data_IF_956992451635
#
_entry.id   IF_956992451635
#
_cell.length_a   1.000
_cell.length_b   1.000
_cell.length_c   1.000
_cell.angle_alpha   90.00
_cell.angle_beta   90.00
_cell.angle_gamma   90.00
#
_symmetry.space_group_name_H-M   'P 1'
#
loop_
_entity.id
_entity.type
_entity.pdbx_description
1 polymer ?
#
# COMPACT_ATOMS: atom_id res chain seq x y z
N UNK A 1 13.74 6.17 70.68
CA UNK A 1 12.90 6.82 70.61
C UNK A 1 11.98 7.54 69.95
N UNK A 2 10.58 7.37 69.84
CA UNK A 2 9.46 8.14 69.30
C UNK A 2 9.29 9.26 68.88
N UNK A 3 8.85 10.03 67.98
CA UNK A 3 8.28 10.73 66.99
C UNK A 3 8.07 11.21 65.64
N UNK A 4 6.78 10.61 65.34
CA UNK A 4 5.46 11.25 65.07
C UNK A 4 5.63 11.99 64.09
N UNK A 5 4.34 11.18 62.75
CA UNK A 5 4.29 11.50 61.95
C UNK A 5 3.69 13.27 61.24
N UNK A 6 3.76 13.43 59.55
CA UNK A 6 2.86 14.18 59.34
C UNK A 6 2.36 13.07 57.56
N UNK A 7 1.30 12.72 57.63
CA UNK A 7 0.62 12.26 56.65
C UNK A 7 0.69 13.71 55.32
N UNK A 8 1.08 13.44 54.48
CA UNK A 8 0.18 13.97 53.06
C UNK A 8 0.05 13.14 52.59
N UNK A 9 -1.61 12.95 52.09
CA UNK A 9 -2.02 12.12 50.91
C UNK A 9 -1.68 12.85 49.73
N UNK A 10 -1.44 12.48 48.61
CA UNK A 10 -1.79 12.69 47.29
C UNK A 10 -2.02 11.53 46.52
N UNK A 11 -3.33 11.40 46.69
CA UNK A 11 -4.45 10.25 45.85
C UNK A 11 -3.90 10.71 44.07
N UNK A 12 -3.27 10.02 43.39
CA UNK A 12 -3.79 9.86 42.00
C UNK A 12 -4.00 8.40 42.13
N UNK A 13 -5.03 7.83 41.64
CA UNK A 13 -5.29 6.52 40.51
C UNK A 13 -4.80 6.54 39.41
N UNK A 14 -4.19 5.71 38.92
CA UNK A 14 -4.73 5.24 37.30
C UNK A 14 -4.21 3.92 37.04
N UNK A 15 -5.18 2.85 36.61
CA UNK A 15 -4.55 1.56 36.99
C UNK A 15 -4.05 0.61 35.87
N UNK A 16 -3.37 -0.50 36.26
CA UNK A 16 -2.67 -1.36 35.32
C UNK A 16 -3.52 -1.70 33.98
N UNK A 17 -2.95 -1.52 32.48
CA UNK A 17 -3.63 -1.02 31.26
C UNK A 17 -2.22 -2.36 30.68
N UNK A 18 -2.63 -3.93 31.25
CA UNK A 18 -1.99 -4.65 30.75
C UNK A 18 -2.75 -5.48 29.11
N UNK A 19 -2.83 -5.23 28.05
CA UNK A 19 -2.99 -5.59 26.81
C UNK A 19 -2.06 -5.42 25.75
N UNK A 20 -1.40 -7.43 25.61
CA UNK A 20 -1.60 -8.47 25.31
C UNK A 20 -1.88 -7.97 23.49
N UNK A 21 -0.64 -8.68 22.91
CA UNK A 21 -1.37 -9.16 21.68
C UNK A 21 -2.41 -9.87 21.31
N UNK A 22 -3.28 -9.37 20.63
CA UNK A 22 -4.32 -10.54 19.81
C UNK A 22 -4.11 -10.11 18.51
N UNK A 23 -3.73 -10.61 17.84
CA UNK A 23 -3.94 -11.01 15.89
C UNK A 23 -5.32 -11.43 16.18
N UNK A 24 -6.10 -10.42 16.64
CA UNK A 24 -7.79 -10.29 15.91
C UNK A 24 -7.82 -9.95 14.19
N UNK A 25 -7.44 -11.22 13.12
CA UNK A 25 -7.66 -11.48 12.23
C UNK A 25 -9.54 -10.58 11.67
N UNK A 26 -9.49 -9.51 11.35
CA UNK A 26 -10.75 -8.67 10.66
C UNK A 26 -10.47 -8.59 8.98
N UNK A 27 -10.21 -8.92 8.47
CA UNK A 27 -10.21 -8.23 7.14
C UNK A 27 -11.62 -9.42 6.56
N UNK A 28 -12.67 -8.03 7.29
CA UNK A 28 -13.73 -7.70 6.63
C UNK A 28 -14.04 -7.14 5.19
N UNK A 29 -15.02 -8.05 4.64
CA UNK A 29 -15.39 -6.94 3.10
C UNK A 29 -15.42 -5.82 2.90
N UNK A 30 -15.14 -5.03 2.47
CA UNK A 30 -16.42 -3.25 2.11
C UNK A 30 -15.57 -3.12 1.09
N UNK A 31 -16.17 -3.31 0.07
CA UNK A 31 -16.74 -2.15 -1.17
C UNK A 31 -17.02 -0.83 -0.58
N UNK A 32 -16.27 0.08 -1.29
CA UNK A 32 -16.63 1.60 -1.40
C UNK A 32 -15.91 2.64 -0.92
N UNK A 33 -15.44 3.49 -1.55
CA UNK A 33 -14.76 4.71 -1.91
C UNK A 33 -14.25 5.20 0.16
N UNK A 34 -12.89 4.89 -0.04
CA UNK A 34 -12.55 5.36 1.25
C UNK A 34 -11.94 6.53 1.04
N UNK A 35 -12.80 7.51 0.83
CA UNK A 35 -12.47 9.04 0.65
C UNK A 35 -12.54 9.31 2.28
N UNK A 36 -12.03 9.06 3.26
CA UNK A 36 -11.85 9.99 4.37
C UNK A 36 -10.44 9.88 4.65
N UNK A 37 -9.71 10.94 5.48
CA UNK A 37 -8.70 10.85 5.96
C UNK A 37 -8.96 10.36 7.22
N UNK A 38 -8.90 9.07 7.48
CA UNK A 38 -8.70 8.37 8.97
C UNK A 38 -7.49 7.89 9.08
N UNK A 39 -7.27 8.48 10.48
CA UNK A 39 -5.75 7.85 10.94
C UNK A 39 -5.67 6.08 11.18
N UNK A 40 -6.90 5.47 11.40
CA UNK A 40 -6.79 4.04 11.12
C UNK A 40 -6.27 3.52 10.07
N UNK A 41 -6.56 4.03 8.75
CA UNK A 41 -6.21 3.95 7.43
C UNK A 41 -4.91 4.42 7.02
N UNK A 42 -4.26 5.21 7.20
CA UNK A 42 -2.84 5.35 7.68
C UNK A 42 -2.28 4.83 8.55
N UNK A 43 -2.33 4.41 9.89
CA UNK A 43 -1.74 3.49 10.45
C UNK A 43 -1.48 1.95 9.75
N UNK A 44 -2.46 1.31 9.29
CA UNK A 44 -2.62 0.14 8.30
C UNK A 44 -1.41 -0.02 7.15
N UNK A 45 -1.96 1.41 6.29
CA UNK A 45 -0.45 1.83 5.03
C UNK A 45 0.58 2.02 6.12
N UNK A 46 1.01 2.32 7.39
CA UNK A 46 2.29 2.86 7.56
C UNK A 46 3.22 1.06 8.21
N UNK A 47 2.31 0.53 9.15
CA UNK A 47 2.90 -0.94 8.41
C UNK A 47 3.19 -1.59 7.50
N UNK A 48 2.55 -1.32 6.34
CA UNK A 48 3.03 -2.46 4.92
C UNK A 48 4.01 -1.69 4.08
N UNK A 49 3.97 -0.33 4.41
CA UNK A 49 4.86 0.29 3.79
C UNK A 49 6.26 0.43 4.44
N UNK A 50 6.14 0.04 5.55
CA UNK A 50 7.06 0.21 6.61
C UNK A 50 8.07 -1.44 6.27
N UNK A 51 7.49 -2.39 5.63
CA UNK A 51 7.35 -3.99 5.23
C UNK A 51 7.71 -3.85 4.16
N UNK A 52 7.86 -3.13 3.19
CA UNK A 52 8.45 -2.24 1.84
C UNK A 52 9.85 -1.58 2.09
N UNK A 53 10.27 -0.56 3.30
CA UNK A 53 11.42 0.21 3.40
C UNK A 53 11.86 -1.24 4.35
N UNK A 54 11.42 -1.98 4.92
CA UNK A 54 12.18 -2.54 6.45
C UNK A 54 12.91 -3.90 5.44
N UNK A 55 13.96 -3.94 4.55
CA UNK A 55 14.78 -4.89 4.26
C UNK A 55 15.05 -5.80 5.75
N UNK A 56 15.45 -7.15 6.14
CA UNK A 56 15.52 -7.53 7.34
C UNK A 56 16.18 -7.45 8.72
N UNK A 57 16.76 -6.49 8.24
CA UNK A 57 17.36 -5.80 9.81
C UNK A 57 16.76 -4.65 10.70
N UNK A 58 15.36 -3.97 9.84
CA UNK A 58 14.97 -2.93 10.57
C UNK A 58 13.50 -2.51 10.65
N UNK A 59 12.32 -3.39 10.88
CA UNK A 59 11.44 -3.36 10.86
C UNK A 59 10.43 -2.59 12.12
N UNK A 60 11.74 -2.02 12.66
CA UNK A 60 11.40 -1.04 13.71
C UNK A 60 11.18 0.50 13.25
N UNK A 61 11.86 0.76 12.14
CA UNK A 61 11.98 2.18 11.53
C UNK A 61 10.39 2.77 10.90
N UNK A 62 9.73 1.41 10.61
CA UNK A 62 8.18 1.96 9.79
C UNK A 62 7.49 2.62 10.27
N UNK A 63 7.01 2.62 11.82
CA UNK A 63 6.01 2.93 12.79
C UNK A 63 6.31 4.17 13.31
N UNK A 64 7.96 4.95 12.71
CA UNK A 64 8.08 6.08 13.18
C UNK A 64 7.38 7.50 12.45
N UNK A 65 7.70 6.82 10.93
CA UNK A 65 7.21 8.04 9.91
C UNK A 65 5.14 8.22 9.93
N UNK A 66 4.94 8.15 10.58
CA UNK A 66 2.97 7.95 11.49
C UNK A 66 2.93 9.48 11.67
N UNK A 67 3.96 10.79 11.61
CA UNK A 67 3.41 12.25 12.22
C UNK A 67 4.19 13.27 11.34
N UNK A 68 3.57 13.45 10.20
CA UNK A 68 3.24 14.91 9.95
C UNK A 68 2.89 15.12 8.37
N UNK A 69 1.33 14.92 8.10
CA UNK A 69 0.95 15.28 6.53
C UNK A 69 -0.45 15.34 7.15
N UNK A 70 -0.72 16.49 7.80
CA UNK A 70 -2.16 16.99 7.43
C UNK A 70 -2.56 17.46 6.32
N UNK A 71 -1.24 18.15 5.22
CA UNK A 71 -1.61 17.96 3.93
C UNK A 71 -1.32 17.68 2.95
N UNK A 72 -0.58 16.36 3.06
CA UNK A 72 -0.77 15.50 1.88
C UNK A 72 -2.22 14.37 1.77
N UNK A 73 -2.35 14.48 2.86
CA UNK A 73 -4.19 13.06 3.95
C UNK A 73 -4.81 13.41 2.34
N UNK A 74 -5.25 14.72 2.13
CA UNK A 74 -5.97 15.11 1.17
C UNK A 74 -5.78 15.23 -0.48
N UNK A 75 -4.42 14.43 -0.68
CA UNK A 75 -4.05 13.92 -2.14
C UNK A 75 -5.64 13.33 -3.01
N UNK A 76 -6.46 13.39 -3.69
CA UNK A 76 -7.02 12.41 -4.55
C UNK A 76 -6.46 11.81 -5.03
N UNK A 77 -6.66 10.53 -5.14
CA UNK A 77 -6.10 9.66 -6.04
C UNK A 77 -7.12 8.89 -6.57
N UNK A 78 -7.80 9.05 -7.66
CA UNK A 78 -8.32 8.55 -8.71
C UNK A 78 -7.76 7.12 -8.99
N UNK A 79 -8.59 6.20 -8.86
CA UNK A 79 -8.45 4.94 -8.78
C UNK A 79 -9.20 4.50 -10.15
N UNK A 80 -8.84 3.92 -11.37
CA UNK A 80 -9.30 2.99 -12.69
C UNK A 80 -8.52 1.57 -12.99
N UNK A 81 -9.62 0.70 -13.01
CA UNK A 81 -8.87 -0.61 -13.34
C UNK A 81 -9.98 -1.10 -14.14
N UNK A 82 -9.33 -1.89 -14.80
CA UNK A 82 -9.89 -2.74 -16.10
C UNK A 82 -9.56 -3.76 -16.40
N UNK A 83 -10.37 -5.06 -16.48
CA UNK A 83 -9.43 -6.35 -16.88
C UNK A 83 -9.16 -6.50 -18.12
N UNK A 84 -8.11 -6.63 -18.59
CA UNK A 84 -7.40 -6.56 -20.12
C UNK A 84 -7.21 -7.92 -20.73
N UNK A 85 -7.04 -8.65 -20.11
CA UNK A 85 -7.38 -10.33 -20.11
C UNK A 85 -8.03 -11.26 -19.10
N UNK A 86 -8.81 -12.00 -19.33
CA UNK A 86 -9.47 -12.73 -18.69
C UNK A 86 -8.70 -14.27 -17.99
N UNK A 87 -8.76 -14.79 -16.72
CA UNK A 87 -7.99 -15.68 -16.15
C UNK A 87 -7.85 -17.00 -17.36
N UNK A 88 -8.55 -17.27 -18.14
CA UNK A 88 -8.56 -18.54 -19.13
C UNK A 88 -7.58 -17.75 -20.46
N UNK A 89 -7.37 -16.49 -20.79
CA UNK A 89 -6.89 -16.11 -21.26
C UNK A 89 -4.97 -16.07 -20.97
N UNK A 90 -4.89 -15.62 -19.85
CA UNK A 90 -3.81 -15.92 -19.38
C UNK A 90 -3.09 -16.65 -19.00
N UNK A 91 -4.13 -18.23 -18.35
CA UNK A 91 -3.46 -19.74 -18.44
C UNK A 91 -3.71 -20.26 -19.36
N UNK A 92 -4.11 -20.29 -20.30
CA UNK A 92 -3.45 -20.64 -21.88
C UNK A 92 -2.21 -20.10 -22.53
N UNK A 93 -2.00 -18.78 -22.34
CA UNK A 93 -1.04 -18.29 -22.25
C UNK A 93 0.52 -18.96 -21.77
N UNK A 94 0.06 -19.13 -20.40
CA UNK A 94 0.82 -19.51 -19.67
C UNK A 94 0.98 -21.07 -20.04
N UNK A 95 0.09 -22.05 -19.91
CA UNK A 95 0.73 -23.74 -20.43
C UNK A 95 1.09 -23.55 -21.62
N UNK A 96 0.71 -22.54 -22.53
CA UNK A 96 2.05 -23.01 -23.75
C UNK A 96 3.18 -22.17 -23.78
N UNK A 97 3.27 -21.85 -23.10
CA UNK A 97 4.78 -21.99 -22.60
C UNK A 97 5.52 -22.67 -21.66
N UNK A 98 4.67 -23.10 -20.63
CA UNK A 98 5.40 -23.73 -19.36
C UNK A 98 4.98 -25.59 -19.46
N UNK A 99 3.33 -25.38 -20.21
CA UNK A 99 2.81 -26.75 -19.88
C UNK A 99 1.77 -26.96 -18.86
N UNK A 100 1.72 -26.89 -18.16
CA UNK A 100 0.55 -27.05 -16.87
C UNK A 100 0.74 -25.74 -15.79
N UNK A 101 -0.30 -25.26 -15.35
CA UNK A 101 -0.62 -24.45 -14.68
C UNK A 101 0.37 -24.46 -12.92
N UNK A 102 1.20 -23.58 -12.53
CA UNK A 102 1.62 -23.34 -11.59
C UNK A 102 0.92 -24.27 -9.92
N UNK A 103 1.73 -24.23 -9.28
CA UNK A 103 0.78 -24.99 -8.08
C UNK A 103 -0.25 -24.09 -7.26
N UNK A 104 0.11 -22.73 -7.29
CA UNK A 104 -0.74 -21.70 -6.56
C UNK A 104 -0.75 -20.84 -7.68
N UNK A 105 -1.82 -19.69 -7.65
CA UNK A 105 -1.56 -18.48 -7.91
C UNK A 105 -0.62 -17.56 -8.28
N UNK A 106 -0.08 -17.68 -9.06
CA UNK A 106 1.52 -16.87 -9.30
C UNK A 106 0.74 -15.50 -9.96
N UNK A 107 1.74 -14.43 -9.99
CA UNK A 107 2.11 -13.13 -10.73
C UNK A 107 3.27 -13.64 -11.74
N UNK A 108 2.77 -13.41 -12.87
CA UNK A 108 3.28 -13.61 -14.36
C UNK A 108 3.90 -12.49 -14.14
N UNK A 109 3.10 -11.23 -14.54
CA UNK A 109 3.87 -10.02 -14.89
C UNK A 109 3.31 -8.98 -14.04
N UNK A 110 4.60 -8.09 -13.54
CA UNK A 110 4.44 -6.53 -13.22
C UNK A 110 5.33 -5.61 -13.74
N UNK A 111 4.14 -4.45 -14.39
CA UNK A 111 5.06 -3.35 -14.76
C UNK A 111 4.00 -2.40 -14.07
N UNK A 112 5.03 -1.45 -14.20
CA UNK A 112 4.15 0.42 -13.83
C UNK A 112 5.18 1.44 -15.05
N UNK A 113 4.42 2.21 -15.27
CA UNK A 113 4.95 3.46 -16.31
C UNK A 113 4.89 4.64 -15.77
N UNK A 114 4.88 5.80 -15.43
CA UNK A 114 4.23 6.99 -15.30
C UNK A 114 4.15 7.54 -16.79
N UNK A 115 2.83 8.57 -16.76
CA UNK A 115 2.11 8.65 -18.25
C UNK A 115 1.76 10.33 -18.16
N UNK A 116 1.70 11.27 -18.79
CA UNK A 116 2.73 11.25 -20.07
C UNK A 116 4.06 11.32 -19.76
N UNK A 117 4.31 11.66 -18.82
CA UNK A 117 5.98 12.21 -18.21
C UNK A 117 6.26 11.93 -16.72
N UNK A 118 7.72 11.37 -16.58
CA UNK A 118 7.67 11.34 -14.91
C UNK A 118 8.49 12.47 -14.50
N UNK A 119 8.26 13.98 -15.76
CA UNK A 119 8.56 14.91 -15.10
C UNK A 119 7.32 16.24 -15.01
N UNK A 120 6.63 16.83 -13.63
CA UNK A 120 6.00 17.61 -13.71
C UNK A 120 6.27 18.95 -12.84
N UNK A 121 5.34 19.86 -13.12
CA UNK A 121 5.50 21.45 -12.00
C UNK A 121 4.89 21.37 -10.84
N UNK A 122 5.40 22.02 -9.45
CA UNK A 122 4.08 21.98 -8.91
C UNK A 122 3.13 22.27 -9.08
N UNK A 123 2.10 21.27 -8.37
CA UNK A 123 0.61 21.40 -9.15
C UNK A 123 0.45 20.72 -10.27
N UNK A 124 1.09 20.36 -10.57
CA UNK A 124 0.86 19.53 -12.14
C UNK A 124 0.44 18.06 -11.74
N UNK A 125 0.13 17.22 -12.72
CA UNK A 125 -0.56 16.24 -12.21
C UNK A 125 0.28 14.79 -13.52
N UNK A 126 0.15 13.86 -12.93
CA UNK A 126 0.58 12.61 -13.63
C UNK A 126 0.08 11.28 -13.44
N UNK A 127 0.24 10.17 -14.00
CA UNK A 127 -0.48 8.95 -14.24
C UNK A 127 0.52 7.77 -13.59
N UNK A 128 0.33 6.92 -12.55
CA UNK A 128 0.77 5.84 -13.12
C UNK A 128 0.09 4.67 -13.29
N UNK A 129 0.77 4.48 -14.58
CA UNK A 129 0.18 3.05 -14.78
C UNK A 129 0.39 1.96 -14.19
N UNK A 130 -0.26 0.73 -13.90
CA UNK A 130 0.25 -0.57 -13.91
C UNK A 130 -0.51 -1.43 -15.09
N UNK A 131 0.26 -2.56 -14.98
CA UNK A 131 -0.39 -4.00 -15.28
C UNK A 131 -0.23 -4.86 -14.75
N UNK A 132 -0.92 -5.79 -13.92
CA UNK A 132 -0.51 -6.74 -13.40
C UNK A 132 -0.98 -7.97 -13.94
N UNK A 133 -0.52 -9.03 -14.20
CA UNK A 133 -0.95 -10.50 -14.49
C UNK A 133 -0.41 -11.78 -13.71
N UNK A 134 -1.72 -12.35 -13.36
CA UNK A 134 -2.19 -13.16 -12.20
C UNK A 134 -2.18 -14.65 -13.37
N UNK A 135 -1.62 -15.37 -13.24
CA UNK A 135 -2.06 -16.65 -13.50
C UNK A 135 -3.24 -17.52 -12.83
N UNK A 136 -4.05 -18.68 -12.95
CA UNK A 136 -5.05 -19.49 -11.58
C UNK A 136 -3.60 -20.13 -11.11
N UNK A 137 -4.10 -20.96 -10.05
CA UNK A 137 -3.03 -22.17 -9.41
C UNK A 137 -3.83 -23.40 -10.02
N UNK A 138 -3.43 -24.91 -10.08
CA UNK A 138 -3.79 -25.62 -10.07
C UNK A 138 -4.85 -26.09 -8.78
N UNK A 139 -4.90 -25.52 -7.87
CA UNK A 139 -5.94 -25.43 -6.96
C UNK A 139 -7.46 -24.80 -6.91
N UNK A 140 -7.01 -24.08 -8.43
CA UNK A 140 -8.62 -23.26 -8.82
C UNK A 140 -8.74 -22.26 -8.04
N UNK A 141 -8.16 -22.09 -6.74
CA UNK A 141 -8.71 -20.78 -6.04
C UNK A 141 -8.90 -19.25 -6.06
N UNK A 142 -9.57 -18.51 -6.65
CA UNK A 142 -9.61 -17.47 -7.14
C UNK A 142 -9.04 -16.28 -6.35
N UNK A 143 -7.62 -15.76 -6.56
CA UNK A 143 -6.87 -15.46 -6.05
C UNK A 143 -7.17 -13.76 -6.09
N UNK A 144 -7.00 -13.28 -4.85
CA UNK A 144 -6.90 -12.01 -3.88
C UNK A 144 -5.92 -11.13 -4.63
N UNK A 145 -6.13 -10.26 -5.29
CA UNK A 145 -4.73 -9.47 -6.00
C UNK A 145 -5.04 -8.31 -5.07
N UNK A 146 -3.54 -7.60 -4.56
CA UNK A 146 -4.31 -5.84 -3.70
C UNK A 146 -2.54 -5.35 -4.43
N UNK A 147 -2.45 -4.16 -5.03
CA UNK A 147 -1.25 -3.17 -4.92
C UNK A 147 -1.58 -2.20 -4.09
N UNK A 148 -0.51 -2.38 -3.44
CA UNK A 148 0.01 -1.26 -2.50
C UNK A 148 1.05 -0.14 -3.51
N UNK A 149 0.68 1.18 -3.34
CA UNK A 149 1.10 2.76 -4.04
C UNK A 149 1.97 3.32 -2.35
N UNK A 150 2.60 3.81 -2.60
CA UNK A 150 3.50 4.90 -1.68
C UNK A 150 4.11 5.89 -2.19
N UNK A 151 3.99 7.14 -1.58
CA UNK A 151 4.38 8.64 -2.46
C UNK A 151 5.33 8.59 -1.06
N UNK A 152 6.62 9.38 -1.78
CA UNK A 152 7.51 9.80 -0.89
C UNK A 152 7.83 11.19 -1.50
N UNK A 153 8.42 11.91 -0.58
CA UNK A 153 8.86 13.49 -1.03
C UNK A 153 10.65 13.26 -1.30
N UNK A 154 11.21 14.35 -1.36
CA UNK A 154 12.54 14.61 -1.43
C UNK A 154 13.40 14.70 -0.76
N UNK A 155 12.70 14.51 0.71
CA UNK A 155 13.21 14.01 2.11
C UNK A 155 13.01 12.31 2.30
N UNK A 156 12.46 11.90 1.60
CA UNK A 156 12.32 10.35 1.66
C UNK A 156 11.22 10.25 2.83
N UNK A 157 10.57 11.22 2.61
CA UNK A 157 9.09 11.59 4.31
C UNK A 157 8.04 10.72 3.32
N UNK A 158 7.13 10.02 3.76
CA UNK A 158 6.42 8.84 3.53
C UNK A 158 5.00 10.11 3.17
N UNK A 159 4.31 10.45 2.44
CA UNK A 159 3.25 11.62 1.62
C UNK A 159 2.15 10.95 1.52
N UNK A 160 1.99 9.89 1.15
CA UNK A 160 0.47 9.19 0.86
C UNK A 160 0.66 7.88 0.52
N UNK A 161 -0.01 6.87 1.25
CA UNK A 161 -0.21 5.74 0.96
C UNK A 161 -1.54 5.09 0.46
N UNK A 162 -1.63 4.26 -0.73
CA UNK A 162 -3.10 3.64 -0.57
C UNK A 162 -2.53 1.92 -1.29
N UNK A 163 -4.29 1.64 -0.53
CA UNK A 163 -4.10 -0.02 -1.03
C UNK A 163 -5.22 -0.06 -1.96
N UNK A 164 -5.45 -0.84 -2.94
CA UNK A 164 -6.34 -1.03 -3.73
C UNK A 164 -6.45 -2.87 -4.51
N UNK A 165 -7.32 -2.56 -4.49
CA UNK A 165 -7.84 -4.39 -5.33
C UNK A 165 -7.80 -4.02 -6.93
N UNK A 166 -7.01 -4.45 -7.96
CA UNK A 166 -7.12 -4.41 -9.37
C UNK A 166 -8.77 -4.96 -10.17
N UNK A 167 -9.53 -5.96 -9.46
CA UNK A 167 -10.40 -6.46 -9.60
C UNK A 167 -11.85 -6.60 -8.47
N UNK A 168 -13.28 -6.25 -9.18
CA UNK A 168 -14.14 -5.74 -7.99
C UNK A 168 -14.13 -7.30 -7.44
N UNK A 169 -14.23 -8.18 -7.93
CA UNK A 169 -13.65 -10.08 -6.99
C UNK A 169 -12.65 -10.55 -7.04
N UNK A 170 -12.28 -10.93 -6.13
CA UNK A 170 -11.32 -12.34 -6.35
C UNK A 170 -10.89 -13.00 -7.72
N UNK A 171 -9.81 -12.97 -8.46
CA UNK A 171 -9.76 -13.57 -9.69
C UNK A 171 -8.40 -13.30 -10.73
N UNK A 172 -8.27 -14.48 -11.09
CA UNK A 172 -6.58 -14.34 -11.91
C UNK A 172 -7.02 -13.54 -13.22
N UNK A 173 -5.86 -13.41 -14.09
CA UNK A 173 -6.14 -12.86 -15.22
C UNK A 173 -5.44 -11.45 -15.51
N UNK A 174 -5.31 -10.59 -16.22
CA UNK A 174 -4.69 -9.20 -16.51
C UNK A 174 -4.95 -8.10 -16.16
N UNK A 175 -5.08 -7.26 -15.27
CA UNK A 175 -5.62 -6.09 -14.99
C UNK A 175 -4.67 -4.44 -15.51
N UNK A 176 -4.89 -3.61 -15.68
CA UNK A 176 -3.95 -2.40 -16.12
C UNK A 176 -5.28 -1.42 -15.46
N UNK A 177 -4.37 -0.80 -14.31
CA UNK A 177 -4.73 0.40 -13.82
C UNK A 177 -4.16 1.34 -14.17
N UNK A 178 -5.00 3.04 -13.59
CA UNK A 178 -4.34 4.18 -13.67
C UNK A 178 -4.77 5.04 -12.25
N UNK A 179 -3.81 5.57 -12.09
CA UNK A 179 -3.46 5.93 -10.29
C UNK A 179 -3.44 7.60 -10.79
N UNK A 180 -4.10 8.74 -10.56
CA UNK A 180 -3.63 9.90 -10.57
C UNK A 180 -3.01 10.49 -10.02
N UNK A 181 -2.45 11.22 -9.67
CA UNK A 181 -1.07 11.97 -8.63
C UNK A 181 -1.34 13.45 -8.91
N UNK A 182 -2.23 13.86 -8.60
CA UNK A 182 -2.34 15.54 -8.44
C UNK A 182 -1.00 15.91 -7.16
N UNK A 183 -0.59 16.77 -6.99
CA UNK A 183 0.68 16.72 -6.54
C UNK A 183 -0.02 18.28 -6.32
N UNK A 184 0.04 19.19 -5.00
CA UNK A 184 -0.15 19.92 -4.53
C UNK A 184 0.34 21.13 -4.59
N UNK A 185 -0.42 22.71 -5.15
CA UNK A 185 1.34 23.82 -5.43
C UNK A 185 1.77 24.23 -4.21
N UNK A 186 2.94 24.28 -4.53
CA UNK A 186 3.78 24.56 -3.29
C UNK A 186 4.77 23.35 -2.69
N UNK A 187 4.58 22.37 -3.49
CA UNK A 187 5.34 21.17 -3.03
C UNK A 187 7.11 21.50 -3.75
N UNK A 188 8.10 21.50 -2.72
CA UNK A 188 9.08 21.46 -3.00
C UNK A 188 9.75 20.65 -4.04
N UNK A 189 10.38 21.34 -4.95
CA UNK A 189 11.38 20.61 -5.52
C UNK A 189 12.14 19.16 -5.49
N UNK A 190 12.07 18.64 -6.62
CA UNK A 190 13.02 17.48 -6.10
C UNK A 190 12.47 15.87 -7.07
N UNK A 191 12.66 14.98 -6.33
CA UNK A 191 12.80 13.52 -6.58
C UNK A 191 11.62 12.91 -5.24
N UNK A 192 10.58 12.29 -6.36
CA UNK A 192 9.75 12.46 -5.36
C UNK A 192 9.58 10.64 -5.70
N UNK A 193 9.48 9.60 -5.03
CA UNK A 193 9.49 8.14 -5.09
C UNK A 193 8.60 7.62 -4.78
N UNK A 194 7.89 6.92 -5.87
CA UNK A 194 6.99 6.03 -6.14
C UNK A 194 7.25 4.69 -6.24
N UNK A 195 7.13 4.48 -4.74
CA UNK A 195 7.18 2.61 -4.27
C UNK A 195 5.90 2.29 -4.41
N UNK A 196 5.93 0.64 -5.40
CA UNK A 196 4.56 0.27 -5.46
C UNK A 196 5.11 -1.50 -5.09
N UNK A 197 3.78 -2.19 -4.64
CA UNK A 197 3.99 -3.69 -4.59
C UNK A 197 3.08 -4.28 -4.90
N UNK A 198 2.72 -5.70 -5.10
CA UNK A 198 1.41 -6.45 -5.58
C UNK A 198 1.46 -7.23 -4.74
N UNK A 199 0.48 -7.83 -4.02
CA UNK A 199 0.62 -8.68 -3.30
C UNK A 199 -0.74 -9.77 -4.10
N UNK A 200 -0.95 -11.00 -3.60
CA UNK A 200 -1.20 -11.93 -4.32
C UNK A 200 -1.54 -13.36 -2.62
N UNK A 201 -2.93 -13.50 -2.18
CA UNK A 201 -3.51 -13.94 -1.26
C UNK A 201 -3.01 -13.71 -0.21
N UNK A 202 -2.60 -12.03 -0.21
CA UNK A 202 -1.88 -11.46 0.88
C UNK A 202 -0.27 -11.19 1.12
N UNK A 203 0.33 -12.17 0.56
CA UNK A 203 1.78 -12.27 -0.04
C UNK A 203 2.54 -11.44 -0.86
N UNK A 204 2.99 -10.41 -0.47
CA UNK A 204 3.89 -10.08 -1.27
C UNK A 204 4.50 -10.48 -2.37
N UNK A 205 4.25 -10.46 -3.56
CA UNK A 205 4.96 -10.71 -4.80
C UNK A 205 5.66 -10.18 -5.71
N UNK A 206 6.10 -9.09 -5.76
CA UNK A 206 6.59 -8.30 -6.35
C UNK A 206 6.29 -6.28 -6.21
N UNK A 207 7.89 -6.04 -6.16
CA UNK A 207 7.80 -4.17 -5.79
C UNK A 207 8.23 -4.06 -7.18
N UNK A 208 7.93 -2.57 -7.27
CA UNK A 208 8.00 -1.86 -8.53
C UNK A 208 8.61 0.03 -7.76
N UNK A 209 9.60 0.72 -8.68
CA UNK A 209 10.13 2.12 -7.82
C UNK A 209 9.53 2.86 -9.40
N UNK A 210 9.10 3.91 -9.12
CA UNK A 210 9.09 4.82 -9.99
C UNK A 210 10.01 5.99 -9.62
N UNK A 211 9.99 7.37 -10.40
CA UNK A 211 10.56 8.57 -10.07
C UNK A 211 10.22 9.53 -10.57
N UNK A 212 9.37 10.92 -10.06
CA UNK A 212 8.80 11.96 -10.54
C UNK A 212 9.85 13.37 -10.26
N UNK A 213 10.21 13.54 -10.76
CA UNK A 213 10.58 14.74 -10.71
C UNK A 213 9.32 15.80 -10.91
N UNK A 214 10.23 16.73 -9.91
CA UNK A 214 9.08 17.93 -9.55
C UNK A 214 10.33 19.40 -10.01
N UNK A 215 9.59 20.13 -11.20
CA UNK A 215 10.51 21.16 -11.53
C UNK A 215 9.60 22.47 -11.27
#
# INVERSE_FOLDING_TARGET
>A
MKRSAKVVSLALALSLGACAMNPATQVGKNTGNVQTCNPIAAALGGALVGALLGGSHDRAAGAAAGGLLASAACMAVNYHARQVKTAQQVDQEWQAQNGTLPEHATLTRYETKLEPSATVRGGGETNLVSYIEVAEGQDHRPPVVEQIIALYGPDAKLLKSVRKTPSASASAGAFQSDFSLTLPQGVPQGVYTIQSAVYVNGAMARTAVSELQVV
#
